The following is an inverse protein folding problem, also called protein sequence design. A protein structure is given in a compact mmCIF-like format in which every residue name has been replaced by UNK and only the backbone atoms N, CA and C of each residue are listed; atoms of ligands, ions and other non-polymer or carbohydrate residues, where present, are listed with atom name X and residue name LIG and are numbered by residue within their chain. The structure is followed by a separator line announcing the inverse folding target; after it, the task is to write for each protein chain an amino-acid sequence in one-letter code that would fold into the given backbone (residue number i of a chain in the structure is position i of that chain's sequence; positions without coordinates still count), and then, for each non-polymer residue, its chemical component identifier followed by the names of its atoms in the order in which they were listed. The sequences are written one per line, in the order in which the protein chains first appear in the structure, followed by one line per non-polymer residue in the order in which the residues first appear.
data_IF_984608114508
#
_entry.id   IF_984608114508
#
_cell.length_a   1.000
_cell.length_b   1.000
_cell.length_c   1.000
_cell.angle_alpha   90.00
_cell.angle_beta   90.00
_cell.angle_gamma   90.00
#
_symmetry.space_group_name_H-M   'P 1'
#
loop_
_entity.id
_entity.type
_entity.pdbx_description
1 polymer ?
#
# COMPACT_ATOMS: atom_id res chain seq x y z
N UNK A 1 45.63 -11.05 -35.88
CA UNK A 1 46.29 -10.48 -34.17
C UNK A 1 45.79 -12.08 -33.69
N UNK A 2 47.23 -12.43 -33.05
CA UNK A 2 47.49 -13.61 -32.46
C UNK A 2 46.82 -13.12 -30.67
N UNK A 3 46.09 -13.67 -30.20
CA UNK A 3 45.25 -13.73 -28.61
C UNK A 3 46.76 -13.60 -27.96
N UNK A 4 47.36 -12.24 -27.00
CA UNK A 4 48.27 -13.06 -26.09
C UNK A 4 47.98 -13.48 -24.90
N UNK A 5 46.71 -13.39 -24.49
CA UNK A 5 46.33 -13.99 -23.15
C UNK A 5 45.78 -15.77 -23.23
N UNK A 6 45.40 -16.20 -24.52
CA UNK A 6 44.56 -16.90 -24.57
C UNK A 6 44.94 -18.21 -23.30
N UNK A 7 46.23 -18.27 -23.49
CA UNK A 7 46.45 -19.70 -22.01
C UNK A 7 46.39 -19.04 -20.74
N UNK A 8 46.45 -18.08 -20.37
CA UNK A 8 46.25 -17.38 -18.90
C UNK A 8 44.62 -18.08 -18.87
N UNK A 9 43.95 -17.30 -20.00
CA UNK A 9 42.88 -17.40 -19.61
C UNK A 9 41.63 -19.08 -19.61
N UNK A 10 42.72 -19.95 -20.46
CA UNK A 10 42.24 -21.45 -20.24
C UNK A 10 42.69 -21.62 -19.20
N UNK A 11 44.08 -21.63 -18.36
CA UNK A 11 44.58 -22.18 -17.40
C UNK A 11 43.63 -21.61 -16.32
N UNK A 12 42.76 -20.46 -16.42
CA UNK A 12 42.13 -20.12 -15.07
C UNK A 12 40.99 -20.22 -15.47
N UNK A 13 40.26 -21.18 -16.56
CA UNK A 13 38.95 -21.66 -16.80
C UNK A 13 39.07 -23.64 -16.11
N UNK A 14 40.29 -23.86 -16.46
CA UNK A 14 40.74 -25.42 -15.93
C UNK A 14 40.90 -25.32 -14.38
N UNK A 15 40.96 -23.53 -13.56
CA UNK A 15 41.10 -23.97 -12.15
C UNK A 15 39.68 -23.52 -11.71
N UNK A 16 38.46 -23.31 -12.19
CA UNK A 16 37.42 -23.01 -11.78
C UNK A 16 36.67 -24.11 -11.14
N UNK A 17 36.56 -24.11 -9.71
CA UNK A 17 35.67 -25.31 -9.45
C UNK A 17 34.51 -25.41 -9.52
N UNK A 18 33.97 -26.53 -9.99
CA UNK A 18 32.13 -27.22 -10.38
C UNK A 18 31.77 -26.96 -9.34
N UNK A 19 30.85 -25.93 -9.21
CA UNK A 19 29.85 -25.74 -8.16
C UNK A 19 28.56 -26.37 -8.84
N UNK A 20 28.01 -26.92 -8.55
CA UNK A 20 26.94 -28.16 -8.58
C UNK A 20 25.88 -28.07 -7.08
N UNK A 21 24.70 -28.27 -7.15
CA UNK A 21 23.97 -28.57 -6.65
C UNK A 21 24.29 -30.11 -6.21
N UNK A 22 24.19 -30.51 -4.59
CA UNK A 22 24.52 -31.70 -4.32
C UNK A 22 23.05 -32.71 -5.24
N UNK A 23 24.02 -34.32 -5.90
CA UNK A 23 22.62 -35.14 -6.25
C UNK A 23 21.79 -35.20 -5.67
N UNK A 24 21.60 -34.92 -3.99
CA UNK A 24 20.22 -35.12 -3.52
C UNK A 24 19.15 -34.10 -3.22
N UNK A 25 19.71 -32.87 -3.81
CA UNK A 25 19.10 -31.40 -2.99
C UNK A 25 17.67 -31.67 -4.05
N UNK A 26 17.96 -32.05 -5.34
CA UNK A 26 16.18 -32.00 -5.64
C UNK A 26 15.62 -33.27 -5.16
N UNK A 27 16.06 -34.30 -5.08
CA UNK A 27 14.94 -35.40 -4.60
C UNK A 27 14.86 -35.11 -2.73
N UNK A 28 15.36 -34.19 -2.15
CA UNK A 28 14.63 -33.87 -1.01
C UNK A 28 13.44 -32.55 -1.33
N UNK A 29 14.11 -31.73 -2.41
CA UNK A 29 12.77 -30.69 -2.64
C UNK A 29 11.58 -31.20 -2.96
N UNK A 30 11.68 -32.13 -3.89
CA UNK A 30 10.66 -32.88 -4.02
C UNK A 30 9.66 -33.76 -3.08
N UNK A 31 10.63 -34.17 -2.48
CA UNK A 31 9.76 -34.88 -1.62
C UNK A 31 8.89 -33.57 -0.21
N UNK A 32 9.35 -33.23 -0.43
CA UNK A 32 8.81 -31.66 0.58
C UNK A 32 7.91 -31.39 0.15
N UNK A 33 8.09 -30.94 -1.15
CA UNK A 33 6.61 -30.89 -2.01
C UNK A 33 5.40 -31.70 -2.00
N UNK A 34 5.66 -33.16 -1.37
CA UNK A 34 4.04 -34.54 -0.91
C UNK A 34 4.36 -33.99 0.18
N UNK A 35 2.89 -34.83 0.75
CA UNK A 35 1.59 -34.10 -0.17
C UNK A 35 1.69 -32.73 -0.36
N UNK A 36 1.07 -32.01 -1.49
CA UNK A 36 0.46 -30.85 -2.08
C UNK A 36 0.19 -30.31 -0.41
N UNK A 37 0.39 -28.71 -0.62
CA UNK A 37 0.11 -27.74 0.11
C UNK A 37 -1.04 -27.71 0.20
N UNK A 38 -2.18 -27.88 -0.82
CA UNK A 38 -3.32 -27.91 -0.76
C UNK A 38 -4.28 -29.03 0.21
N UNK A 39 -3.55 -30.30 0.28
CA UNK A 39 -3.96 -31.44 1.19
C UNK A 39 -3.91 -31.29 2.45
N UNK A 40 -2.93 -30.12 3.02
CA UNK A 40 -2.14 -29.67 4.51
C UNK A 40 -3.05 -28.38 4.77
N UNK A 41 -4.14 -28.16 3.77
CA UNK A 41 -4.64 -26.68 4.30
C UNK A 41 -5.94 -26.82 4.55
N UNK A 42 -6.10 -26.46 5.93
CA UNK A 42 -7.70 -26.53 6.92
C UNK A 42 -8.13 -25.72 5.44
N UNK A 43 -9.73 -26.19 5.47
CA UNK A 43 -10.68 -25.49 4.46
C UNK A 43 -11.68 -24.61 5.66
N UNK A 44 -10.88 -23.36 5.66
CA UNK A 44 -11.65 -22.30 6.60
C UNK A 44 -12.19 -21.94 5.84
N UNK A 45 -13.96 -21.80 5.72
CA UNK A 45 -14.21 -20.82 5.31
C UNK A 45 -15.49 -20.01 6.28
N UNK A 46 -14.93 -18.75 5.86
CA UNK A 46 -15.50 -17.33 6.89
C UNK A 46 -17.34 -18.03 7.16
N UNK A 47 -17.74 -17.41 8.73
CA UNK A 47 -18.76 -17.18 9.11
C UNK A 47 -20.21 -16.25 8.17
N UNK A 48 -20.90 -17.33 8.24
CA UNK A 48 -22.10 -16.72 7.15
C UNK A 48 -22.28 -15.45 7.43
N UNK A 49 -22.13 -14.82 8.54
CA UNK A 49 -22.11 -13.65 9.30
C UNK A 49 -21.77 -12.54 8.62
N UNK A 50 -20.34 -12.85 8.38
CA UNK A 50 -19.42 -11.91 7.95
C UNK A 50 -19.57 -11.59 6.06
N UNK A 51 -20.25 -12.40 5.86
CA UNK A 51 -20.47 -12.63 4.23
C UNK A 51 -21.95 -11.84 3.92
N UNK A 52 -23.28 -11.75 5.04
CA UNK A 52 -24.00 -11.12 5.12
C UNK A 52 -23.88 -9.75 5.86
N UNK A 53 -22.81 -9.21 6.48
CA UNK A 53 -22.49 -8.13 6.70
C UNK A 53 -21.59 -7.57 5.51
N UNK A 54 -20.93 -8.44 4.78
CA UNK A 54 -20.20 -7.09 3.60
C UNK A 54 -21.69 -6.97 2.40
N UNK A 55 -22.29 -7.73 2.52
CA UNK A 55 -23.53 -7.84 1.37
C UNK A 55 -24.60 -6.77 1.91
N UNK A 56 -24.64 -6.75 3.33
CA UNK A 56 -25.53 -5.39 4.08
C UNK A 56 -24.48 -4.17 3.65
N UNK A 57 -23.31 -4.02 3.77
CA UNK A 57 -22.68 -2.73 3.60
C UNK A 57 -22.39 -2.15 2.51
N UNK A 58 -22.09 -3.64 1.33
CA UNK A 58 -22.44 -2.62 -0.66
C UNK A 58 -23.78 -2.36 -0.60
N UNK A 59 -24.61 -2.66 -0.09
CA UNK A 59 -25.92 -2.54 -0.40
C UNK A 59 -26.77 -1.49 0.23
N UNK A 60 -26.39 -0.88 1.20
CA UNK A 60 -26.51 0.22 1.74
C UNK A 60 -25.98 1.18 1.00
N UNK A 61 -26.82 2.78 0.72
CA UNK A 61 -25.78 3.29 0.37
C UNK A 61 -25.56 4.06 1.23
N UNK A 62 -24.20 5.05 1.01
CA UNK A 62 -23.51 5.44 1.73
C UNK A 62 -23.85 6.82 2.18
N UNK A 63 -23.56 6.80 3.78
CA UNK A 63 -24.27 7.88 4.73
C UNK A 63 -24.35 9.47 3.89
N UNK A 64 -24.50 10.21 3.00
CA UNK A 64 -24.63 11.34 2.61
C UNK A 64 -24.83 12.48 3.93
N UNK A 65 -23.56 12.50 4.36
CA UNK A 65 -23.36 13.31 5.39
C UNK A 65 -23.25 14.85 4.53
N UNK A 66 -23.98 15.51 4.83
CA UNK A 66 -23.76 17.15 4.27
C UNK A 66 -23.26 18.21 5.15
N UNK A 67 -22.04 18.15 4.17
CA UNK A 67 -21.30 19.19 4.75
C UNK A 67 -21.23 20.41 5.08
N UNK A 68 -22.41 20.92 5.61
CA UNK A 68 -22.75 22.50 5.75
C UNK A 68 -23.14 22.82 6.77
N UNK A 69 -22.93 24.00 7.57
CA UNK A 69 -23.41 24.49 8.87
C UNK A 69 -22.61 23.89 10.12
N UNK A 70 -21.31 23.29 10.12
CA UNK A 70 -20.63 23.16 11.07
C UNK A 70 -18.70 23.52 11.49
N UNK A 71 -19.36 25.06 11.53
CA UNK A 71 -17.86 25.98 11.58
C UNK A 71 -18.22 27.17 12.48
N UNK A 72 -19.38 27.39 13.37
CA UNK A 72 -19.86 28.50 13.68
C UNK A 72 -19.87 28.07 15.68
N UNK A 73 -20.72 27.03 15.70
CA UNK A 73 -21.30 26.55 16.98
C UNK A 73 -19.82 26.19 17.83
N UNK A 74 -18.45 25.90 17.56
CA UNK A 74 -17.56 25.29 18.58
C UNK A 74 -16.33 26.49 19.11
N UNK A 75 -16.95 27.86 19.36
CA UNK A 75 -16.44 28.57 20.04
C UNK A 75 -16.70 29.16 21.14
N UNK A 76 -18.13 28.55 21.57
CA UNK A 76 -18.95 28.72 22.91
C UNK A 76 -19.18 27.94 24.56
N UNK A 77 -18.54 26.64 23.87
CA UNK A 77 -18.67 25.81 25.02
C UNK A 77 -18.37 24.75 25.50
N UNK A 78 -16.51 24.65 25.58
CA UNK A 78 -15.66 23.57 25.89
C UNK A 78 -14.98 24.14 26.82
N UNK A 79 -15.31 24.56 28.40
CA UNK A 79 -14.95 24.68 29.28
C UNK A 79 -15.81 24.16 30.79
N UNK A 80 -16.91 24.01 30.93
CA UNK A 80 -17.27 23.30 32.28
C UNK A 80 -17.45 21.52 31.92
N UNK A 81 -17.48 20.65 30.80
CA UNK A 81 -17.73 19.40 30.53
C UNK A 81 -16.29 18.77 30.81
N UNK A 82 -15.14 19.39 30.65
CA UNK A 82 -13.77 18.72 30.81
C UNK A 82 -13.66 18.42 32.64
N UNK A 83 -14.18 19.87 33.46
CA UNK A 83 -14.03 18.89 34.60
C UNK A 83 -15.28 18.02 35.67
N UNK A 84 -16.19 17.74 34.72
CA UNK A 84 -17.31 16.92 35.37
C UNK A 84 -16.63 15.47 34.65
N UNK A 85 -16.32 15.47 33.54
CA UNK A 85 -15.71 14.02 33.07
C UNK A 85 -14.06 13.38 33.98
N UNK A 86 -13.71 14.38 34.20
CA UNK A 86 -12.25 14.42 35.37
C UNK A 86 -12.99 13.60 36.46
N UNK A 87 -13.69 14.69 36.77
CA UNK A 87 -14.07 14.38 38.56
C UNK A 87 -14.91 12.83 38.28
N UNK A 88 -15.43 12.71 37.99
CA UNK A 88 -16.27 11.40 37.50
C UNK A 88 -15.15 10.24 37.30
N UNK A 89 -14.16 10.19 36.31
CA UNK A 89 -13.47 9.21 36.19
C UNK A 89 -12.22 8.64 36.90
N UNK A 90 -12.15 9.73 37.83
CA UNK A 90 -10.70 9.09 38.76
C UNK A 90 -11.83 8.65 39.95
N UNK A 91 -13.13 8.41 40.58
CA UNK A 91 -13.77 8.15 41.92
C UNK A 91 -13.88 6.62 41.59
N UNK A 92 -13.29 5.56 40.51
CA UNK A 92 -14.40 4.91 40.10
C UNK A 92 -12.54 3.73 39.78
N UNK A 93 -12.23 3.27 40.85
CA UNK A 93 -10.62 2.32 41.31
C UNK A 93 -10.47 1.36 39.97
N UNK A 94 -9.18 1.12 39.65
CA UNK A 94 -8.98 0.47 38.15
C UNK A 94 -8.47 -1.05 38.88
N UNK A 95 -8.96 -1.19 39.48
CA UNK A 95 -8.52 -2.57 40.55
C UNK A 95 -9.28 -4.06 39.62
N UNK A 96 -10.74 -3.70 39.51
CA UNK A 96 -11.01 -4.67 39.26
C UNK A 96 -11.09 -5.34 37.85
N UNK A 97 -10.86 -4.96 37.28
CA UNK A 97 -10.47 -4.95 35.39
C UNK A 97 -9.51 -5.87 34.81
N UNK A 98 -8.13 -5.95 35.39
CA UNK A 98 -6.99 -6.39 34.98
C UNK A 98 -6.69 -7.51 35.05
N UNK A 99 -8.11 -8.90 35.61
CA UNK A 99 -7.68 -10.20 35.42
C UNK A 99 -7.49 -11.11 34.19
N UNK A 100 -7.06 -10.76 33.38
CA UNK A 100 -6.97 -11.14 32.05
C UNK A 100 -5.75 -11.80 31.13
N UNK A 101 -5.42 -13.02 30.41
CA UNK A 101 -4.10 -14.00 30.38
C UNK A 101 -3.71 -12.73 29.70
N UNK A 102 -2.08 -12.66 30.06
CA UNK A 102 -1.30 -11.64 29.49
C UNK A 102 -0.50 -12.60 28.37
N UNK A 103 -1.00 -12.62 26.79
CA UNK A 103 -0.65 -13.32 25.75
C UNK A 103 0.68 -12.87 25.42
N UNK A 104 1.71 -13.04 25.52
CA UNK A 104 3.10 -12.27 25.39
C UNK A 104 3.20 -12.98 23.63
N UNK A 105 3.06 -12.22 22.68
CA UNK A 105 3.06 -12.05 21.23
C UNK A 105 4.35 -11.85 20.96
N UNK A 106 5.43 -12.43 20.47
CA UNK A 106 6.44 -12.15 20.03
C UNK A 106 6.34 -12.09 18.75
N UNK A 107 6.37 -10.78 18.02
CA UNK A 107 6.08 -9.82 16.64
C UNK A 107 7.86 -10.14 15.94
N UNK A 108 8.25 -11.16 14.61
CA UNK A 108 9.35 -10.36 14.02
C UNK A 108 8.83 -9.86 12.73
N UNK A 109 9.30 -8.52 12.75
CA UNK A 109 9.13 -7.76 11.47
C UNK A 109 10.39 -7.74 10.58
N UNK A 110 10.76 -8.37 10.01
CA UNK A 110 11.88 -8.59 9.06
C UNK A 110 11.55 -6.80 7.96
N UNK A 111 12.05 -5.56 8.09
CA UNK A 111 12.18 -4.52 7.49
C UNK A 111 12.64 -5.33 6.35
N UNK A 112 12.36 -5.35 5.13
CA UNK A 112 12.92 -5.40 3.57
C UNK A 112 13.79 -4.06 3.46
N UNK A 113 14.92 -4.19 3.09
CA UNK A 113 15.94 -3.16 2.92
C UNK A 113 15.49 -1.93 1.68
N UNK A 114 15.48 -1.00 2.22
CA UNK A 114 14.78 0.14 1.01
C UNK A 114 14.93 0.24 -0.49
N UNK A 115 14.13 -0.17 -1.17
CA UNK A 115 13.96 -0.14 -2.27
C UNK A 115 14.62 0.71 -2.62
N UNK A 116 15.73 1.09 -3.83
CA UNK A 116 16.38 2.47 -4.16
C UNK A 116 14.70 3.19 -4.46
N UNK A 117 15.16 4.64 -4.39
CA UNK A 117 14.78 6.06 -4.81
C UNK A 117 13.77 5.45 -5.91
N UNK A 118 12.49 5.43 -5.56
CA UNK A 118 11.65 5.10 -7.25
C UNK A 118 11.75 6.90 -7.69
N UNK A 119 11.71 6.61 -9.07
CA UNK A 119 11.69 8.09 -9.45
C UNK A 119 9.91 8.19 -9.96
N UNK A 120 9.45 8.86 -8.92
CA UNK A 120 8.07 9.35 -8.89
C UNK A 120 7.41 10.21 -10.05
N UNK A 121 7.98 10.45 -10.80
CA UNK A 121 8.24 11.71 -12.15
C UNK A 121 8.67 10.97 -13.05
N UNK A 122 8.82 10.21 -13.71
CA UNK A 122 9.05 8.97 -14.81
C UNK A 122 8.14 9.52 -15.69
N UNK A 123 6.67 9.10 -15.65
CA UNK A 123 5.98 9.21 -16.54
C UNK A 123 5.16 10.11 -16.62
N UNK A 124 5.35 11.87 -16.21
CA UNK A 124 4.91 12.73 -16.17
C UNK A 124 4.50 13.63 -17.55
N UNK A 125 5.72 13.38 -18.60
CA UNK A 125 6.01 13.66 -19.54
C UNK A 125 4.75 13.03 -20.73
N UNK A 126 4.55 11.79 -20.06
CA UNK A 126 3.40 11.08 -21.21
C UNK A 126 2.07 11.39 -20.30
N UNK A 127 2.17 12.05 -18.97
CA UNK A 127 0.67 12.61 -18.93
C UNK A 127 0.25 13.71 -19.26
N UNK A 128 1.32 14.98 -19.48
CA UNK A 128 1.16 16.15 -19.85
C UNK A 128 0.69 16.19 -21.60
N UNK A 129 1.10 15.02 -22.10
CA UNK A 129 0.59 15.06 -23.53
C UNK A 129 -0.29 14.37 -23.60
N UNK A 130 -1.31 14.00 -22.68
CA UNK A 130 -2.48 13.53 -23.02
C UNK A 130 -3.69 14.48 -22.37
N UNK A 131 -3.15 15.22 -21.17
CA UNK A 131 -3.83 16.40 -20.89
C UNK A 131 -4.01 17.24 -22.12
N UNK A 132 -3.13 17.29 -22.72
CA UNK A 132 -2.99 18.43 -24.09
C UNK A 132 -4.47 18.16 -24.98
N UNK A 133 -4.08 17.05 -25.17
CA UNK A 133 -5.48 16.42 -26.07
C UNK A 133 -6.64 16.25 -25.65
N UNK A 134 -7.42 16.19 -24.34
CA UNK A 134 -8.11 16.22 -23.50
C UNK A 134 -8.52 17.72 -23.57
N UNK A 135 -7.71 18.91 -23.98
CA UNK A 135 -8.45 20.29 -23.63
C UNK A 135 -8.59 20.86 -25.21
N UNK A 136 -7.69 20.29 -26.35
CA UNK A 136 -8.49 19.76 -27.54
C UNK A 136 -9.93 19.44 -28.08
N UNK A 137 -9.94 18.32 -27.71
CA UNK A 137 -11.22 18.00 -27.62
C UNK A 137 -12.52 18.20 -27.05
N UNK A 138 -12.23 18.72 -25.60
CA UNK A 138 -12.84 19.14 -24.52
C UNK A 138 -14.43 18.47 -24.92
N UNK A 139 -14.12 16.79 -24.91
CA UNK A 139 -15.38 16.60 -24.32
C UNK A 139 -16.22 16.17 -22.87
N UNK A 140 -16.67 15.77 -22.58
CA UNK A 140 -17.67 16.12 -21.03
C UNK A 140 -17.31 14.41 -20.27
N UNK A 141 -17.00 13.87 -20.77
CA UNK A 141 -16.50 12.66 -20.21
C UNK A 141 -14.90 12.75 -19.80
N UNK A 142 -14.35 12.81 -20.91
CA UNK A 142 -12.71 13.00 -20.49
C UNK A 142 -12.48 14.37 -19.86
N UNK A 143 -13.42 15.63 -19.24
CA UNK A 143 -13.19 16.67 -18.91
C UNK A 143 -13.19 16.07 -17.23
N UNK A 144 -14.10 15.22 -17.07
CA UNK A 144 -14.39 14.75 -15.78
C UNK A 144 -13.23 13.88 -15.30
N UNK A 145 -12.93 12.94 -16.40
CA UNK A 145 -11.17 12.22 -16.06
C UNK A 145 -10.31 13.23 -15.76
N UNK A 146 -10.12 14.25 -16.66
CA UNK A 146 -9.15 15.30 -16.41
C UNK A 146 -9.23 15.60 -15.00
N UNK A 147 -10.76 16.45 -14.21
CA UNK A 147 -10.56 16.47 -12.91
C UNK A 147 -10.36 15.94 -11.95
N UNK A 148 -10.64 14.27 -11.85
CA UNK A 148 -9.78 13.27 -11.25
C UNK A 148 -8.44 12.92 -11.36
N UNK A 149 -7.78 13.09 -12.95
CA UNK A 149 -6.62 13.29 -12.28
C UNK A 149 -5.71 14.61 -11.64
N UNK A 150 -6.53 15.32 -12.08
CA UNK A 150 -6.13 16.55 -11.43
C UNK A 150 -6.03 16.86 -9.95
N UNK A 151 -7.04 16.16 -8.73
CA UNK A 151 -7.04 15.93 -7.95
C UNK A 151 -6.38 15.15 -7.30
N UNK A 152 -5.77 13.83 -7.78
CA UNK A 152 -4.67 12.68 -7.58
C UNK A 152 -3.46 13.49 -8.19
N UNK A 153 -3.45 14.30 -9.21
CA UNK A 153 -1.90 14.69 -9.09
C UNK A 153 -1.52 15.82 -7.84
N UNK A 154 -2.82 17.05 -7.71
CA UNK A 154 -2.41 17.06 -6.42
C UNK A 154 -2.17 16.72 -5.22
N UNK A 155 -3.00 15.68 -5.04
CA UNK A 155 -2.79 14.56 -3.53
C UNK A 155 -1.18 14.11 -3.22
N UNK A 156 -0.87 13.94 -4.92
CA UNK A 156 0.55 12.86 -4.84
C UNK A 156 1.70 14.41 -4.55
N UNK A 157 1.75 15.55 -4.63
CA UNK A 157 2.67 16.64 -4.73
C UNK A 157 2.33 16.92 -3.31
N UNK A 158 1.45 16.88 -2.33
CA UNK A 158 1.65 17.11 -0.83
C UNK A 158 1.80 15.81 -0.07
N UNK A 159 1.66 14.49 -0.62
CA UNK A 159 2.45 13.81 -0.79
C UNK A 159 4.24 13.48 -0.28
N UNK A 160 4.27 13.87 -1.70
CA UNK A 160 5.36 14.38 -1.60
C UNK A 160 6.68 15.25 -0.96
N UNK A 161 6.08 16.52 -0.72
CA UNK A 161 6.02 17.42 0.62
C UNK A 161 6.22 17.20 1.80
N UNK A 162 5.05 15.60 2.09
CA UNK A 162 5.05 15.21 3.77
C UNK A 162 6.79 14.16 3.44
N UNK A 163 6.91 13.94 2.21
CA UNK A 163 7.83 13.08 2.46
C UNK A 163 9.41 14.08 2.64
N UNK A 164 9.32 15.22 1.99
CA UNK A 164 10.22 15.94 2.22
C UNK A 164 10.24 16.74 3.50
N UNK A 165 9.20 16.80 4.20
CA UNK A 165 9.38 17.71 5.27
C UNK A 165 9.47 16.65 6.96
N UNK A 166 8.91 15.25 6.52
CA UNK A 166 9.08 14.21 7.59
C UNK A 166 10.11 13.04 7.19
N UNK A 167 10.63 13.18 6.30
CA UNK A 167 11.31 12.13 5.95
C UNK A 167 10.78 10.69 5.06
N UNK A 168 11.39 9.58 5.21
CA UNK A 168 10.85 8.27 4.85
C UNK A 168 9.85 7.33 5.71
N UNK A 169 8.86 8.12 5.62
CA UNK A 169 7.62 7.46 6.45
C UNK A 169 7.04 6.09 5.67
N UNK A 170 6.77 5.04 5.85
CA UNK A 170 6.17 4.17 5.07
C UNK A 170 4.81 3.87 4.70
N UNK A 171 4.37 4.67 5.33
CA UNK A 171 3.14 4.70 5.31
C UNK A 171 2.24 5.76 4.32
N UNK A 172 3.48 6.88 3.95
CA UNK A 172 3.72 7.95 3.31
C UNK A 172 3.95 7.32 1.92
N UNK A 173 4.72 6.78 1.86
CA UNK A 173 5.75 5.74 0.31
C UNK A 173 4.18 5.15 0.18
N UNK A 174 3.40 4.36 1.10
CA UNK A 174 2.23 3.19 0.72
C UNK A 174 1.60 4.27 -0.22
N UNK A 175 0.87 5.09 0.34
CA UNK A 175 -0.34 6.20 -0.15
C UNK A 175 0.65 6.69 -1.02
N UNK A 176 1.90 6.92 -1.43
CA UNK A 176 1.67 7.81 -2.78
C UNK A 176 2.02 6.17 -3.71
N UNK A 177 2.37 6.15 -3.91
CA UNK A 177 2.09 4.35 -4.42
C UNK A 177 0.90 4.05 -5.13
N UNK A 178 -0.21 4.28 -4.13
CA UNK A 178 -1.59 3.95 -4.13
C UNK A 178 -2.16 4.80 -5.52
N UNK A 179 -2.00 6.41 -5.09
CA UNK A 179 -1.94 7.70 -5.62
C UNK A 179 -1.36 6.81 -7.09
N UNK A 180 -0.22 6.90 -7.35
CA UNK A 180 0.38 6.52 -8.75
C UNK A 180 -0.09 5.39 -9.42
N UNK A 181 -0.52 4.25 -8.60
CA UNK A 181 -2.11 3.59 -9.46
C UNK A 181 -2.88 3.77 -9.51
N UNK A 182 -3.67 4.77 -9.02
CA UNK A 182 -5.15 5.53 -9.41
C UNK A 182 -4.54 6.52 -10.78
N UNK A 183 -3.72 7.18 -10.98
CA UNK A 183 -3.02 7.79 -11.62
C UNK A 183 -3.15 7.07 -13.10
N UNK A 184 -2.43 6.04 -12.92
CA UNK A 184 -2.20 5.39 -14.26
C UNK A 184 -3.45 4.40 -14.86
N UNK A 185 -4.39 3.81 -13.58
CA UNK A 185 -5.93 3.52 -14.19
C UNK A 185 -6.78 4.65 -14.54
N UNK A 186 -6.79 5.88 -14.18
CA UNK A 186 -7.34 7.21 -15.17
C UNK A 186 -6.86 7.10 -16.34
N UNK A 187 -5.54 7.13 -16.82
CA UNK A 187 -4.24 7.61 -17.69
C UNK A 187 -4.98 6.85 -18.52
N UNK A 188 -5.57 4.81 -18.46
CA UNK A 188 -6.07 4.19 -19.14
C UNK A 188 -7.10 3.85 -19.41
N UNK A 189 -8.05 4.59 -18.47
CA UNK A 189 -9.26 5.28 -18.82
C UNK A 189 -9.11 6.64 -20.37
N UNK A 190 -8.91 7.13 -19.57
CA UNK A 190 -8.38 8.48 -20.85
C UNK A 190 -8.06 7.93 -21.87
N UNK A 191 -7.10 7.12 -22.31
CA UNK A 191 -6.59 5.89 -23.89
C UNK A 191 -7.53 5.57 -24.18
N UNK A 192 -8.30 5.03 -23.59
CA UNK A 192 -9.90 4.00 -24.48
C UNK A 192 -11.07 5.83 -24.63
N UNK A 193 -10.90 5.82 -24.31
CA UNK A 193 -12.01 7.20 -24.67
C UNK A 193 -11.33 8.33 -25.58
N UNK A 194 -9.58 8.18 -25.98
CA UNK A 194 -9.43 9.53 -26.98
C UNK A 194 -9.90 8.33 -28.59
#
# INVERSE_FOLDING_TARGET
MKEKNKKTLRDALEQLPEYGADAGAWKAIEAGLTPALSERLPSYQPPAEVWNGLNKALNSPAPVVSIRRRKWARIGGIAASVLVIVALGVGLWPEAINAGPRISISYAQEVAPATSSHDWNADEESFNHVIAQIEERNEPTLNTLNMELAELTAAKEEMKAMLVAYGEDPSVIRQLAEIERDRSDIYRRIIVEL
#
